data_IF_067065634007
#
_entry.id   IF_067065634007
#
_cell.length_a   1.000
_cell.length_b   1.000
_cell.length_c   1.000
_cell.angle_alpha   90.00
_cell.angle_beta   90.00
_cell.angle_gamma   90.00
#
_symmetry.space_group_name_H-M   'P 1'
#
loop_
_entity.id
_entity.type
_entity.pdbx_description
1 polymer ?
#
# COMPACT_ATOMS: atom_id res chain seq x y z
N UNK A 1 7.87 15.68 -10.85
CA UNK A 1 8.89 15.15 -10.06
C UNK A 1 8.50 13.49 -9.96
N UNK A 2 9.27 12.56 -10.39
CA UNK A 2 9.55 11.48 -10.00
C UNK A 2 9.29 10.50 -8.59
N UNK A 3 8.97 9.69 -8.94
CA UNK A 3 9.01 8.97 -7.28
C UNK A 3 10.27 9.59 -6.17
N UNK A 4 9.80 9.12 -4.78
CA UNK A 4 11.23 9.78 -3.89
C UNK A 4 12.21 8.69 -4.08
N UNK A 5 13.33 8.96 -4.19
CA UNK A 5 14.55 7.84 -5.21
C UNK A 5 15.55 7.97 -3.68
N UNK A 6 16.11 6.77 -3.49
CA UNK A 6 17.14 6.47 -2.63
C UNK A 6 18.31 7.52 -3.19
N UNK A 7 18.71 7.83 -2.13
CA UNK A 7 20.46 9.22 -2.41
C UNK A 7 20.09 10.25 -2.59
N UNK A 8 18.78 10.50 -3.11
CA UNK A 8 17.92 11.85 -3.46
C UNK A 8 17.01 12.52 -2.81
N UNK A 9 16.22 11.09 -1.65
CA UNK A 9 15.28 11.80 -0.69
C UNK A 9 15.41 11.45 0.49
N UNK A 10 16.24 12.58 1.80
CA UNK A 10 16.60 11.71 2.74
C UNK A 10 15.25 10.60 3.29
N UNK A 11 15.71 9.57 3.90
CA UNK A 11 14.89 8.76 4.62
C UNK A 11 14.31 7.83 4.03
N UNK A 12 14.51 8.00 2.15
CA UNK A 12 14.26 6.80 1.26
C UNK A 12 15.63 5.67 0.98
N UNK A 13 15.64 4.55 1.82
CA UNK A 13 16.73 3.00 1.53
C UNK A 13 16.26 2.36 0.52
N UNK A 14 15.03 2.73 -0.49
CA UNK A 14 14.96 1.94 -1.53
C UNK A 14 14.13 2.57 -2.55
N UNK A 15 14.53 2.58 -3.87
CA UNK A 15 13.71 3.33 -5.27
C UNK A 15 12.81 2.42 -5.53
N UNK A 16 11.56 2.21 -5.59
CA UNK A 16 10.46 2.08 -6.16
C UNK A 16 9.89 2.60 -7.23
N UNK A 17 8.86 1.94 -8.23
CA UNK A 17 8.39 2.26 -9.40
C UNK A 17 8.33 1.35 -10.57
N UNK A 18 8.79 0.58 -11.28
CA UNK A 18 8.36 -0.37 -11.86
C UNK A 18 7.52 -1.26 -10.94
N UNK A 19 6.47 -1.63 -11.68
CA UNK A 19 5.33 -2.48 -10.93
C UNK A 19 6.17 -3.58 -10.58
N UNK A 20 5.87 -4.29 -9.76
CA UNK A 20 5.98 -5.57 -8.58
C UNK A 20 7.23 -5.48 -7.95
N UNK A 21 8.07 -4.91 -8.34
CA UNK A 21 9.50 -4.69 -7.69
C UNK A 21 9.28 -4.11 -6.11
N UNK A 22 8.38 -3.14 -5.76
CA UNK A 22 7.92 -2.78 -4.65
C UNK A 22 7.43 -4.03 -3.89
N UNK A 23 6.49 -5.01 -4.60
CA UNK A 23 6.20 -6.08 -3.46
C UNK A 23 7.16 -7.09 -3.15
N UNK A 24 8.21 -7.45 -4.13
CA UNK A 24 9.65 -8.46 -4.11
C UNK A 24 10.45 -7.99 -3.13
N UNK A 25 10.60 -6.23 -2.43
CA UNK A 25 11.15 -6.02 -2.22
C UNK A 25 10.89 -5.74 -0.81
N UNK A 26 9.86 -5.46 -0.15
CA UNK A 26 8.74 -5.69 1.06
C UNK A 26 9.18 -7.45 1.65
N UNK A 27 8.93 -7.94 0.58
CA UNK A 27 8.90 -9.69 0.58
C UNK A 27 10.16 -9.84 1.55
N UNK A 28 11.27 -9.14 1.07
CA UNK A 28 13.02 -8.77 1.27
C UNK A 28 12.96 -8.89 2.42
N UNK A 29 12.27 -7.42 2.95
CA UNK A 29 12.62 -6.78 4.31
C UNK A 29 11.65 -7.47 5.57
N UNK A 30 10.72 -8.56 4.89
CA UNK A 30 10.08 -9.20 6.15
C UNK A 30 10.64 -10.50 6.32
N UNK A 31 11.61 -11.02 5.00
CA UNK A 31 12.27 -11.68 5.13
C UNK A 31 13.83 -11.65 6.43
N UNK A 32 13.96 -10.37 5.62
CA UNK A 32 15.29 -10.27 6.54
C UNK A 32 15.16 -9.26 8.09
N UNK A 33 13.98 -9.60 8.08
CA UNK A 33 13.45 -9.02 9.61
C UNK A 33 13.17 -10.58 10.54
N UNK A 34 12.54 -11.51 9.83
CA UNK A 34 12.36 -12.88 10.29
C UNK A 34 13.66 -13.42 10.21
N UNK A 35 14.62 -13.21 9.75
CA UNK A 35 16.27 -14.13 10.00
C UNK A 35 16.67 -12.97 10.92
N UNK A 36 17.27 -11.93 11.04
CA UNK A 36 17.47 -11.07 11.74
C UNK A 36 17.11 -11.12 13.40
N UNK A 37 15.78 -11.00 13.39
CA UNK A 37 15.23 -12.01 14.62
C UNK A 37 15.62 -13.11 15.21
N UNK A 38 15.43 -14.09 13.83
CA UNK A 38 16.09 -15.37 14.75
C UNK A 38 17.37 -15.56 15.08
N UNK A 39 18.09 -14.41 14.60
CA UNK A 39 19.81 -14.83 14.74
C UNK A 39 19.52 -13.39 16.04
N UNK A 40 19.17 -12.58 16.30
CA UNK A 40 19.80 -11.33 17.25
C UNK A 40 18.69 -11.69 18.77
N UNK A 41 17.38 -11.60 18.36
CA UNK A 41 16.13 -11.40 19.30
C UNK A 41 16.86 -12.88 20.66
N UNK A 42 16.68 -12.26 21.71
CA UNK A 42 16.57 -13.36 23.23
C UNK A 42 15.42 -13.41 24.29
N UNK A 43 14.94 -13.83 25.24
CA UNK A 43 14.14 -13.78 25.80
C UNK A 43 14.18 -12.31 26.73
N UNK A 44 13.49 -11.78 26.54
CA UNK A 44 13.30 -10.12 26.97
C UNK A 44 13.95 -9.10 26.20
N UNK A 45 14.62 -9.17 25.12
CA UNK A 45 15.64 -8.57 24.40
C UNK A 45 14.92 -8.75 22.55
N UNK A 46 13.72 -7.98 22.14
CA UNK A 46 13.45 -7.92 20.97
C UNK A 46 14.05 -6.68 20.27
N UNK A 47 15.52 -7.15 19.47
CA UNK A 47 16.24 -6.27 18.65
C UNK A 47 15.69 -5.85 17.32
N UNK A 48 15.27 -6.69 16.86
CA UNK A 48 14.25 -6.73 15.30
C UNK A 48 13.09 -6.98 16.03
N UNK A 49 12.00 -6.17 15.52
CA UNK A 49 10.66 -6.56 15.66
C UNK A 49 9.89 -5.42 15.29
N UNK A 50 9.88 -5.24 13.57
CA UNK A 50 8.89 -4.57 12.85
C UNK A 50 8.49 -5.35 12.03
N UNK A 51 7.39 -4.34 11.23
CA UNK A 51 6.56 -4.79 10.06
C UNK A 51 7.00 -4.53 8.87
N UNK A 52 6.53 -4.84 8.11
CA UNK A 52 6.75 -4.52 6.15
C UNK A 52 5.23 -4.29 5.96
N UNK A 53 5.27 -2.79 5.29
CA UNK A 53 3.47 -2.41 4.94
C UNK A 53 4.29 -2.16 3.64
N UNK A 54 3.24 -2.56 2.48
CA UNK A 54 3.80 -2.31 0.79
C UNK A 54 2.45 -2.27 0.39
N UNK A 55 2.21 -1.09 -0.46
CA UNK A 55 0.75 -0.46 -1.01
C UNK A 55 0.90 -0.98 -2.37
N UNK A 56 0.00 -1.76 -3.13
CA UNK A 56 0.15 -2.15 -4.59
C UNK A 56 -1.51 -1.54 -5.41
N UNK A 57 -1.61 -1.48 -6.38
CA UNK A 57 -2.06 -1.51 -7.56
C UNK A 57 -2.64 -2.47 -8.11
N UNK A 58 -3.56 -2.11 -9.09
CA UNK A 58 -3.95 -3.53 -10.31
C UNK A 58 -2.88 -3.94 -10.75
N UNK A 59 -2.11 -2.75 -11.67
CA UNK A 59 -0.76 -3.43 -12.35
C UNK A 59 0.60 -4.02 -12.34
N UNK A 60 0.42 -3.66 -10.32
CA UNK A 60 0.99 -4.28 -9.36
C UNK A 60 0.57 -5.83 -9.74
N UNK A 61 -0.43 -6.13 -9.54
CA UNK A 61 -0.98 -7.39 -9.18
C UNK A 61 -1.26 -8.45 -10.66
N UNK A 62 -1.01 -7.72 -11.66
CA UNK A 62 -0.50 -8.31 -12.61
C UNK A 62 0.84 -9.10 -13.72
N UNK A 63 2.07 -8.16 -12.48
CA UNK A 63 3.38 -8.61 -12.97
C UNK A 63 3.89 -10.13 -12.80
N UNK A 64 4.42 -10.72 -13.56
CA UNK A 64 4.95 -12.12 -12.65
C UNK A 64 5.52 -12.20 -11.73
N UNK A 65 6.59 -11.03 -11.46
CA UNK A 65 7.18 -11.18 -10.35
C UNK A 65 6.53 -11.50 -8.91
N UNK A 66 5.26 -10.56 -8.83
CA UNK A 66 4.36 -10.31 -7.80
C UNK A 66 3.66 -11.50 -7.29
N UNK A 67 3.23 -13.09 -8.27
CA UNK A 67 2.74 -14.24 -8.78
C UNK A 67 4.28 -14.38 -7.54
N UNK A 68 5.53 -14.77 -7.98
CA UNK A 68 6.08 -15.00 -7.33
C UNK A 68 6.35 -15.16 -5.65
N UNK A 69 6.82 -13.82 -5.84
CA UNK A 69 7.01 -13.24 -4.70
C UNK A 69 5.78 -13.30 -3.43
N UNK A 70 5.13 -13.18 -3.44
CA UNK A 70 3.82 -13.58 -2.78
C UNK A 70 3.52 -15.38 -2.57
N UNK A 71 3.72 -16.00 -3.74
CA UNK A 71 3.79 -17.35 -3.29
C UNK A 71 4.74 -17.79 -2.38
N UNK A 72 6.48 -17.29 -2.62
CA UNK A 72 7.96 -17.27 -1.71
C UNK A 72 7.00 -17.07 -0.24
N UNK A 73 6.54 -15.74 -0.34
CA UNK A 73 6.01 -14.57 1.42
C UNK A 73 5.22 -15.81 2.40
N UNK A 74 4.16 -16.20 1.44
CA UNK A 74 3.27 -17.55 2.29
C UNK A 74 3.76 -18.68 2.60
N UNK A 75 4.47 -19.38 1.22
CA UNK A 75 5.19 -20.43 2.11
C UNK A 75 6.34 -20.15 3.17
N UNK A 76 6.72 -18.98 3.78
CA UNK A 76 8.21 -18.91 4.21
C UNK A 76 7.19 -18.07 5.49
N UNK A 77 5.96 -17.88 5.31
CA UNK A 77 4.74 -17.43 6.51
C UNK A 77 5.48 -16.10 6.93
N UNK A 78 5.90 -15.42 5.71
CA UNK A 78 6.33 -14.12 6.43
C UNK A 78 5.14 -13.17 7.37
N UNK A 79 4.81 -13.52 8.39
CA UNK A 79 3.62 -12.96 9.16
C UNK A 79 3.25 -11.45 9.88
N UNK A 80 4.65 -10.58 9.25
CA UNK A 80 5.03 -9.55 9.54
C UNK A 80 4.84 -8.41 8.55
N UNK A 81 4.50 -9.14 7.25
CA UNK A 81 4.02 -8.62 5.71
C UNK A 81 2.71 -7.97 6.02
N UNK A 82 2.45 -6.79 5.68
CA UNK A 82 0.83 -6.62 5.86
C UNK A 82 0.87 -5.87 4.39
N UNK A 83 0.62 -6.17 3.33
CA UNK A 83 -0.04 -5.40 1.83
C UNK A 83 -1.63 -5.01 1.66
N UNK A 84 -0.86 -3.89 1.27
CA UNK A 84 -2.66 -3.02 1.21
C UNK A 84 -2.67 -3.15 -0.62
N UNK A 85 -3.71 -3.74 -0.85
CA UNK A 85 -3.91 -3.71 -2.62
C UNK A 85 -5.26 -2.46 -2.79
N UNK A 86 -4.73 -1.69 -3.35
CA UNK A 86 -5.73 -0.78 -3.87
C UNK A 86 -6.73 -1.17 -4.67
N UNK A 87 -7.64 -1.10 -4.86
CA UNK A 87 -8.55 -2.22 -5.44
C UNK A 87 -9.44 -0.92 -6.38
N UNK A 88 -8.89 -0.21 -6.86
CA UNK A 88 -10.20 0.89 -7.79
C UNK A 88 -10.40 0.60 -8.77
N UNK A 89 -9.92 -0.18 -9.69
CA UNK A 89 -10.50 -1.31 -10.86
C UNK A 89 -10.12 -0.40 -12.13
N UNK A 90 -8.99 0.44 -12.17
CA UNK A 90 -8.09 1.78 -12.92
C UNK A 90 -6.87 1.24 -13.14
N UNK A 91 -6.08 1.04 -14.09
CA UNK A 91 -4.60 1.24 -14.68
C UNK A 91 -4.30 2.44 -15.35
N UNK A 92 -3.66 3.08 -16.04
CA UNK A 92 -2.95 4.30 -16.99
C UNK A 92 -3.67 4.16 -18.50
N UNK A 93 -4.19 2.94 -18.79
CA UNK A 93 -4.80 2.97 -19.63
C UNK A 93 -6.63 3.00 -19.69
N UNK A 94 -7.13 2.63 -18.27
CA UNK A 94 -8.64 3.18 -18.28
C UNK A 94 -8.85 1.82 -17.30
N UNK A 95 -10.43 1.53 -17.37
CA UNK A 95 -10.76 0.26 -16.51
C UNK A 95 -10.20 -0.74 -16.75
N UNK A 96 -9.78 -1.90 -15.51
CA UNK A 96 -9.17 -3.46 -15.68
C UNK A 96 -10.46 -3.94 -16.62
N UNK A 97 -11.75 -3.93 -16.41
CA UNK A 97 -12.68 -4.72 -16.49
C UNK A 97 -13.03 -5.30 -17.87
N UNK A 98 -13.10 -6.71 -18.34
CA UNK A 98 -12.88 -7.63 -19.35
C UNK A 98 -11.15 -7.65 -19.82
N UNK A 99 -10.53 -7.19 -19.05
CA UNK A 99 -8.53 -7.66 -19.77
C UNK A 99 -8.11 -8.00 -18.18
N UNK A 100 -7.98 -7.31 -17.01
CA UNK A 100 -8.13 -8.17 -16.00
C UNK A 100 -8.81 -8.78 -15.05
N UNK A 101 -8.84 -10.34 -15.26
CA UNK A 101 -10.19 -10.63 -14.42
C UNK A 101 -9.60 -12.05 -13.81
N UNK A 102 -8.63 -11.70 -13.01
CA UNK A 102 -8.12 -12.50 -12.03
C UNK A 102 -8.92 -12.39 -10.52
N UNK A 103 -9.18 -13.27 -9.69
CA UNK A 103 -9.66 -13.47 -8.52
C UNK A 103 -8.53 -13.00 -7.61
N UNK A 104 -8.10 -12.00 -7.53
CA UNK A 104 -6.75 -11.46 -6.47
C UNK A 104 -7.14 -11.82 -5.44
N UNK A 105 -8.04 -11.39 -4.27
CA UNK A 105 -8.42 -12.06 -2.83
C UNK A 105 -8.19 -13.95 -3.28
N UNK A 106 -8.86 -14.49 -3.54
CA UNK A 106 -8.59 -16.00 -3.72
C UNK A 106 -7.07 -16.49 -4.24
N UNK A 107 -6.60 -15.97 -5.32
CA UNK A 107 -4.59 -16.16 -5.53
C UNK A 107 -4.03 -15.96 -4.45
N UNK A 108 -4.03 -14.77 -3.44
CA UNK A 108 -3.13 -14.67 -2.29
C UNK A 108 -4.10 -15.86 -0.96
N UNK A 109 -5.38 -16.09 -1.20
CA UNK A 109 -5.52 -17.21 -0.33
C UNK A 109 -5.10 -18.29 -0.67
N UNK A 110 -4.98 -18.99 -2.03
CA UNK A 110 -4.27 -19.89 -2.72
C UNK A 110 -2.37 -19.96 -2.11
N UNK A 111 -1.91 -19.00 -1.92
CA UNK A 111 -0.84 -18.60 -1.34
C UNK A 111 -0.63 -18.59 0.07
N UNK A 112 -1.51 -18.90 0.56
CA UNK A 112 -1.40 -19.07 2.04
C UNK A 112 -1.30 -17.73 2.76
N UNK A 113 -2.06 -17.16 2.52
CA UNK A 113 -1.79 -15.43 3.23
C UNK A 113 -3.28 -15.18 3.59
N UNK A 114 -3.39 -14.45 4.56
CA UNK A 114 -4.55 -14.14 5.29
C UNK A 114 -5.21 -12.95 4.23
N UNK A 115 -6.56 -12.84 3.88
CA UNK A 115 -6.79 -11.91 3.22
C UNK A 115 -8.06 -11.44 3.67
N UNK A 116 -8.06 -9.76 4.02
CA UNK A 116 -9.03 -9.30 4.30
C UNK A 116 -9.72 -8.08 3.57
N UNK A 117 -11.18 -9.02 2.93
CA UNK A 117 -11.77 -8.38 2.24
C UNK A 117 -12.49 -7.24 1.77
N UNK A 118 -12.81 -5.98 0.46
CA UNK A 118 -14.13 -5.13 1.17
C UNK A 118 -13.46 -4.36 2.18
N UNK A 119 -12.07 -3.73 2.20
CA UNK A 119 -11.90 -2.85 2.86
C UNK A 119 -12.32 -1.46 2.14
N UNK A 120 -13.32 -0.10 3.15
CA UNK A 120 -13.40 0.92 2.50
C UNK A 120 -12.42 1.54 2.76
N UNK A 121 -11.36 1.75 1.58
CA UNK A 121 -10.51 2.53 1.21
C UNK A 121 -10.25 4.09 1.80
N UNK A 122 -11.19 4.49 1.99
CA UNK A 122 -11.85 6.08 2.28
C UNK A 122 -11.98 6.06 3.81
N UNK A 123 -12.37 4.91 4.88
CA UNK A 123 -12.77 4.72 5.78
C UNK A 123 -11.58 4.31 6.78
N UNK A 124 -11.08 5.48 7.58
CA UNK A 124 -9.54 5.17 8.81
C UNK A 124 -9.99 3.97 9.67
N UNK A 125 -11.44 3.83 10.31
CA UNK A 125 -11.53 3.27 10.98
C UNK A 125 -11.36 2.05 10.59
N UNK A 126 -11.80 1.00 9.74
CA UNK A 126 -12.26 0.21 8.86
C UNK A 126 -10.52 -0.22 8.44
N UNK A 127 -9.97 0.75 8.14
CA UNK A 127 -8.31 0.79 7.92
C UNK A 127 -7.46 0.44 9.11
N UNK A 128 -8.06 0.56 10.14
CA UNK A 128 -7.11 0.44 11.26
C UNK A 128 -7.52 -0.86 11.81
N UNK A 129 -8.89 -1.42 12.29
CA UNK A 129 -9.17 -2.54 12.04
C UNK A 129 -8.69 -3.90 11.66
N UNK A 130 -8.73 -3.17 9.84
CA UNK A 130 -7.76 -4.62 9.27
C UNK A 130 -6.26 -4.02 9.44
N UNK A 131 -5.69 -3.18 9.62
CA UNK A 131 -4.48 -3.23 10.49
C UNK A 131 -4.02 -4.18 11.55
N UNK A 132 -5.40 -3.95 12.74
CA UNK A 132 -5.20 -4.70 14.29
C UNK A 132 -5.25 -5.92 14.07
N UNK A 133 -5.95 -6.35 12.60
CA UNK A 133 -6.29 -7.81 12.39
C UNK A 133 -5.03 -8.66 11.69
N UNK A 134 -4.37 -7.50 11.19
CA UNK A 134 -2.77 -8.12 10.02
C UNK A 134 -2.21 -8.09 10.88
N UNK A 135 -1.52 -7.40 12.00
CA UNK A 135 -0.77 -7.27 12.98
C UNK A 135 -1.23 -8.51 14.47
N UNK A 136 -2.12 -9.41 14.45
CA UNK A 136 -2.45 -10.54 14.70
C UNK A 136 -2.09 -12.27 14.13
N UNK A 137 -1.54 -11.73 12.54
CA UNK A 137 -1.71 -12.99 11.60
C UNK A 137 -0.68 -13.76 12.12
N UNK A 138 -0.74 -14.87 11.96
CA UNK A 138 0.21 -16.34 11.75
C UNK A 138 1.04 -16.35 10.53
N UNK A 139 0.58 -15.68 9.76
CA UNK A 139 1.05 -15.63 8.30
C UNK A 139 0.70 -14.17 7.18
N UNK A 140 1.43 -14.14 6.01
CA UNK A 140 1.29 -12.52 5.27
C UNK A 140 0.07 -12.04 5.07
N UNK A 141 -0.18 -11.00 5.32
CA UNK A 141 -2.26 -10.51 5.45
C UNK A 141 -2.34 -9.37 3.58
N UNK A 142 -3.08 -9.26 3.14
CA UNK A 142 -3.65 -8.45 2.26
C UNK A 142 -4.29 -7.91 2.81
N UNK A 143 -4.66 -6.97 2.43
CA UNK A 143 -6.42 -5.73 2.59
C UNK A 143 -6.36 -5.50 1.71
N UNK A 144 -7.28 -5.60 0.93
CA UNK A 144 -8.54 -5.67 -0.28
C UNK A 144 -9.14 -3.78 0.51
N UNK A 145 -8.41 -2.57 -0.06
CA UNK A 145 -9.23 -1.51 0.01
C UNK A 145 -10.09 -1.53 -1.49
N UNK A 146 -11.08 -1.18 -1.10
CA UNK A 146 -11.93 -0.42 -2.79
C UNK A 146 -12.09 1.00 -2.18
N UNK A 147 -11.34 1.63 -3.11
CA UNK A 147 -11.06 3.31 -3.21
C UNK A 147 -11.77 3.32 -4.23
N UNK A 148 -11.16 4.89 -4.64
CA UNK A 148 -11.58 5.76 -5.88
C UNK A 148 -10.26 6.59 -6.28
N UNK A 149 -10.05 6.03 -7.49
CA UNK A 149 -8.76 6.69 -7.87
C UNK A 149 -9.39 8.63 -7.98
N UNK A 150 -8.02 9.27 -7.43
CA UNK A 150 -8.98 10.68 -7.53
C UNK A 150 -9.72 11.02 -6.54
N UNK A 151 -9.98 10.81 -5.63
CA UNK A 151 -11.10 10.97 -4.51
C UNK A 151 -11.20 12.14 -4.11
N UNK A 152 -12.40 13.09 -4.09
CA UNK A 152 -12.80 14.08 -3.75
C UNK A 152 -12.45 14.89 -5.11
N UNK A 153 -12.41 14.38 -5.99
CA UNK A 153 -12.16 14.99 -7.35
C UNK A 153 -13.30 15.36 -7.86
N UNK A 154 -14.31 16.45 -8.04
CA UNK A 154 -15.33 16.00 -8.32
C UNK A 154 -15.62 15.87 -9.71
N UNK A 155 -14.86 16.31 -10.77
CA UNK A 155 -14.81 15.94 -12.29
C UNK A 155 -13.87 14.61 -12.50
N UNK A 156 -12.90 14.73 -11.96
CA UNK A 156 -12.31 13.34 -12.56
C UNK A 156 -11.44 12.16 -11.22
N UNK A 157 -12.13 12.39 -10.33
CA UNK A 157 -12.06 11.05 -9.65
C UNK A 157 -12.87 10.22 -10.49
N UNK A 158 -12.40 8.45 -9.97
CA UNK A 158 -12.89 7.54 -10.71
C UNK A 158 -12.42 7.18 -12.18
N UNK A 159 -11.33 7.79 -12.71
CA UNK A 159 -11.34 8.11 -14.28
C UNK A 159 -9.38 7.73 -14.50
N UNK A 160 -9.25 7.31 -15.71
CA UNK A 160 -7.61 6.97 -15.73
C UNK A 160 -6.75 8.71 -16.13
N UNK A 161 -7.65 9.43 -16.23
CA UNK A 161 -7.15 11.32 -16.61
C UNK A 161 -6.27 11.48 -15.30
N UNK A 162 -6.84 10.86 -13.90
CA UNK A 162 -6.31 11.31 -12.30
C UNK A 162 -4.70 10.36 -12.27
N UNK A 163 -4.36 9.54 -13.64
CA UNK A 163 -3.73 8.32 -13.33
C UNK A 163 -2.14 8.84 -13.46
N UNK A 164 -1.38 9.71 -12.63
CA UNK A 164 -0.02 10.32 -12.96
C UNK A 164 0.19 11.80 -13.62
N UNK A 165 -1.46 12.30 -14.21
CA UNK A 165 -1.54 14.02 -14.62
C UNK A 165 -2.35 14.45 -13.51
N UNK A 166 -1.60 16.04 -13.81
CA UNK A 166 -1.91 17.00 -13.26
C UNK A 166 -3.21 17.22 -12.94
N UNK A 167 -3.87 17.12 -11.63
CA UNK A 167 -5.26 17.86 -11.63
C UNK A 167 -6.01 18.94 -12.59
N UNK A 168 -4.87 19.98 -12.14
CA UNK A 168 -4.64 21.34 -12.54
C UNK A 168 -5.66 22.51 -11.34
N UNK A 169 -5.43 23.88 -11.44
CA UNK A 169 -5.61 24.44 -10.34
C UNK A 169 -7.09 24.58 -9.77
N UNK A 170 -7.53 24.29 -10.99
CA UNK A 170 -9.47 24.92 -11.04
C UNK A 170 -10.04 23.33 -10.16
N UNK A 171 -9.74 22.13 -10.72
CA UNK A 171 -9.78 20.85 -10.39
C UNK A 171 -9.19 20.90 -8.70
N UNK A 172 -8.34 21.14 -8.33
CA UNK A 172 -7.81 21.27 -7.35
C UNK A 172 -8.22 22.12 -6.32
N UNK A 173 -8.86 23.26 -6.28
CA UNK A 173 -9.79 24.13 -5.63
C UNK A 173 -11.08 23.33 -5.53
N UNK A 174 -11.31 22.72 -6.01
CA UNK A 174 -12.72 21.97 -6.36
C UNK A 174 -12.86 21.05 -5.13
N UNK A 175 -11.53 20.19 -5.10
CA UNK A 175 -10.96 18.82 -4.09
C UNK A 175 -11.56 19.53 -3.44
N UNK A 176 -10.32 20.60 -2.82
CA UNK A 176 -9.67 21.01 -1.10
C UNK A 176 -11.57 21.11 -0.56
N UNK A 177 -12.16 22.01 -1.43
CA UNK A 177 -13.46 22.18 -1.00
C UNK A 177 -14.58 21.04 -0.86
N UNK A 178 -13.97 19.69 -1.63
CA UNK A 178 -15.01 19.02 -1.63
C UNK A 178 -14.33 18.31 -0.11
N UNK A 179 -12.85 17.66 -0.01
CA UNK A 179 -12.20 17.26 1.03
C UNK A 179 -12.91 18.52 2.58
N UNK A 180 -13.04 19.05 2.21
CA UNK A 180 -13.14 20.40 3.60
C UNK A 180 -11.80 20.92 4.19
N UNK A 181 -10.54 20.77 2.91
CA UNK A 181 -9.18 21.11 3.43
C UNK A 181 -9.37 22.62 3.38
N UNK A 182 -8.67 23.31 3.89
CA UNK A 182 -8.96 24.81 3.99
C UNK A 182 -7.52 25.35 3.95
N UNK A 183 -6.50 24.47 4.69
CA UNK A 183 -5.18 25.17 4.87
C UNK A 183 -4.22 25.42 3.16
N UNK A 184 -3.44 25.99 3.16
CA UNK A 184 -2.85 26.49 2.35
C UNK A 184 -1.90 25.42 1.30
N UNK A 185 -1.46 25.31 0.33
CA UNK A 185 -0.28 24.70 -0.51
C UNK A 185 0.98 24.46 0.39
N UNK A 186 1.40 23.06 0.74
CA UNK A 186 2.48 22.66 1.24
C UNK A 186 2.45 23.61 3.40
N UNK A 187 1.63 23.81 3.63
CA UNK A 187 0.70 24.13 4.69
C UNK A 187 0.31 22.67 5.70
N UNK A 188 1.23 22.71 6.48
CA UNK A 188 1.20 21.19 7.65
C UNK A 188 0.05 22.09 8.49
N UNK A 189 -0.85 21.42 9.20
CA UNK A 189 -1.63 21.63 10.35
C UNK A 189 -0.65 21.18 11.54
N UNK A 190 -0.35 21.87 12.46
CA UNK A 190 0.66 21.88 13.39
C UNK A 190 0.53 21.01 14.56
N UNK A 191 -0.77 20.33 14.29
CA UNK A 191 -1.10 19.16 15.56
C UNK A 191 -0.93 17.96 14.73
N UNK A 192 -0.44 17.86 13.53
CA UNK A 192 -0.30 16.85 12.47
C UNK A 192 1.28 16.50 13.07
N UNK A 193 2.09 17.29 12.52
CA UNK A 193 4.09 17.05 12.88
C UNK A 193 4.14 16.80 14.47
N UNK A 194 3.02 17.71 15.33
CA UNK A 194 3.01 17.43 16.84
C UNK A 194 2.98 15.81 16.92
N UNK A 195 1.86 14.94 15.99
CA UNK A 195 1.46 13.78 16.33
C UNK A 195 2.45 12.66 16.17
N UNK A 196 3.52 12.83 14.75
CA UNK A 196 4.00 12.46 14.41
C UNK A 196 5.65 12.32 14.68
N UNK A 197 6.20 13.54 15.46
CA UNK A 197 7.31 13.90 16.27
C UNK A 197 6.96 13.32 17.73
N UNK A 198 6.31 13.09 18.08
CA UNK A 198 6.41 12.46 19.58
C UNK A 198 6.89 11.41 19.69
#
# INVERSE_FOLDING_TARGET
>A
PGPPEFAYTPGVETTTGPLGQGLANAVGFALAEKVLGAQFNREGHNVVDHNTYVFLGDGCMMEGISHEVASLAGTLGLNKLVAFYDDNGISIDGEVEGWFTDDTPKRFESYNWLVIRNVNGHDADEIRTAIDTARKSDRPTLICCKTIIGFGSPNKQGKEDCHGAPLGNDEIALGRKELNWNHRPFENPADIPAAWGA
#
